data_IF_912432115687
#
_entry.id   IF_912432115687
#
_cell.length_a   1.000
_cell.length_b   1.000
_cell.length_c   1.000
_cell.angle_alpha   90.00
_cell.angle_beta   90.00
_cell.angle_gamma   90.00
#
_symmetry.space_group_name_H-M   'P 1'
#
loop_
_entity.id
_entity.type
_entity.pdbx_description
1 polymer ?
#
# COMPACT_ATOMS: atom_id res chain seq x y z
N UNK A 1 -19.49 57.23 -34.63
CA UNK A 1 -19.80 57.73 -33.15
C UNK A 1 -19.82 56.40 -32.44
N UNK A 2 -18.26 56.13 -32.64
CA UNK A 2 -17.17 56.26 -30.73
C UNK A 2 -17.08 55.93 -29.88
N UNK A 3 -16.97 54.84 -29.31
CA UNK A 3 -17.15 55.22 -27.38
C UNK A 3 -15.77 54.17 -27.70
N UNK A 4 -14.92 54.41 -27.70
CA UNK A 4 -13.56 53.72 -26.91
C UNK A 4 -13.72 54.06 -25.45
N UNK A 5 -12.57 53.28 -24.67
CA UNK A 5 -11.95 53.37 -23.45
C UNK A 5 -12.13 51.71 -23.47
N UNK A 6 -10.72 50.78 -22.48
CA UNK A 6 -9.33 50.78 -23.36
C UNK A 6 -8.65 49.83 -22.67
N UNK A 7 -7.34 49.63 -23.91
CA UNK A 7 -6.90 48.01 -23.15
C UNK A 7 -6.25 47.49 -21.68
N UNK A 8 -6.18 46.24 -21.49
CA UNK A 8 -5.16 45.19 -20.29
C UNK A 8 -4.41 45.14 -21.01
N UNK A 9 -3.22 45.59 -19.76
CA UNK A 9 -2.15 45.69 -19.86
C UNK A 9 -1.23 44.15 -19.35
N UNK A 10 -0.72 43.58 -20.50
CA UNK A 10 -0.20 42.38 -19.81
C UNK A 10 1.22 42.39 -18.65
N UNK A 11 1.41 42.31 -17.61
CA UNK A 11 2.12 42.13 -16.60
C UNK A 11 2.56 41.26 -15.61
N UNK A 12 3.33 40.40 -16.93
CA UNK A 12 4.65 39.82 -16.27
C UNK A 12 5.41 39.65 -15.26
N UNK A 13 5.26 39.65 -13.98
CA UNK A 13 6.02 40.19 -12.61
C UNK A 13 6.70 38.84 -12.87
N UNK A 14 8.50 38.89 -13.13
CA UNK A 14 9.67 38.11 -12.45
C UNK A 14 9.74 38.40 -11.22
N UNK A 15 10.20 37.49 -9.99
CA UNK A 15 9.88 37.60 -9.24
C UNK A 15 11.90 37.21 -8.70
N UNK A 16 12.79 38.79 -8.69
CA UNK A 16 14.35 39.03 -8.64
C UNK A 16 14.17 38.48 -6.94
N UNK A 17 14.82 37.84 -6.10
CA UNK A 17 15.17 37.35 -5.24
C UNK A 17 16.10 38.83 -5.07
N UNK A 18 15.85 39.59 -3.76
CA UNK A 18 16.90 40.54 -4.01
C UNK A 18 17.68 40.00 -2.36
N UNK A 19 19.14 40.05 -2.86
CA UNK A 19 20.26 39.51 -1.84
C UNK A 19 20.44 40.57 -0.90
N UNK A 20 20.20 40.49 -0.10
CA UNK A 20 20.72 41.69 1.08
C UNK A 20 21.95 41.83 1.18
N UNK A 21 22.38 43.15 1.10
CA UNK A 21 23.93 43.50 0.70
C UNK A 21 24.79 43.62 2.46
N UNK A 22 25.21 42.73 3.18
CA UNK A 22 25.96 43.34 4.30
C UNK A 22 27.15 43.68 4.30
N UNK A 23 27.32 45.10 4.86
CA UNK A 23 28.56 46.45 5.02
C UNK A 23 29.38 45.62 6.07
N UNK A 24 30.43 45.70 4.91
CA UNK A 24 31.78 44.99 5.42
C UNK A 24 32.72 46.44 5.43
N UNK A 25 33.04 46.44 6.96
CA UNK A 25 34.31 46.96 7.50
C UNK A 25 35.72 46.45 7.29
N UNK A 26 36.45 46.66 6.87
CA UNK A 26 37.78 46.21 7.09
C UNK A 26 39.14 46.33 8.41
N UNK A 27 38.95 44.80 8.29
CA UNK A 27 40.87 44.65 9.55
C UNK A 27 40.62 43.22 9.73
N UNK A 28 41.78 42.76 8.87
CA UNK A 28 42.46 41.94 9.61
C UNK A 28 41.92 40.43 10.44
N UNK A 29 42.61 39.22 9.98
CA UNK A 29 42.91 37.97 10.23
C UNK A 29 42.08 36.74 10.27
N UNK A 30 42.18 35.94 8.75
CA UNK A 30 42.40 34.40 8.77
C UNK A 30 41.20 34.25 10.00
N UNK A 31 39.77 33.97 9.28
CA UNK A 31 38.65 33.00 9.52
C UNK A 31 38.62 32.22 8.08
N UNK A 32 38.80 31.34 8.55
CA UNK A 32 38.78 29.73 8.15
C UNK A 32 37.33 29.79 8.22
N UNK A 33 35.99 30.12 7.07
CA UNK A 33 35.03 29.61 7.20
C UNK A 33 34.97 28.18 7.48
N UNK A 34 34.33 27.65 8.56
CA UNK A 34 34.33 26.29 8.78
C UNK A 34 32.69 26.13 7.83
N UNK A 35 32.34 25.30 6.64
CA UNK A 35 31.35 25.37 6.32
C UNK A 35 31.34 23.83 7.16
N UNK A 36 29.98 24.04 8.04
CA UNK A 36 29.42 22.64 8.51
C UNK A 36 28.79 21.84 7.31
N UNK A 37 29.68 21.23 6.70
CA UNK A 37 28.78 19.68 6.34
C UNK A 37 28.10 19.33 6.48
N UNK A 38 26.79 19.71 6.20
CA UNK A 38 25.49 18.75 6.86
C UNK A 38 25.68 17.57 6.69
N UNK A 39 26.17 16.60 7.30
CA UNK A 39 25.96 14.96 7.04
C UNK A 39 24.39 14.62 6.61
N UNK A 40 24.24 14.82 5.31
CA UNK A 40 23.40 14.53 4.43
C UNK A 40 23.11 12.81 4.99
N UNK A 41 22.80 12.45 6.01
CA UNK A 41 22.10 11.10 6.79
C UNK A 41 21.88 10.08 5.38
N UNK A 42 22.40 9.07 5.10
CA UNK A 42 22.33 8.03 4.23
C UNK A 42 21.25 7.71 4.59
N UNK A 43 19.80 7.74 3.31
CA UNK A 43 18.29 7.40 3.84
C UNK A 43 18.98 5.81 4.87
N UNK A 44 18.23 5.53 5.67
CA UNK A 44 17.84 4.54 6.39
C UNK A 44 17.77 2.83 5.63
N UNK A 45 18.45 2.21 5.44
CA UNK A 45 18.57 1.15 4.38
C UNK A 45 17.58 0.53 5.29
N UNK A 46 15.78 0.28 4.58
CA UNK A 46 14.32 -0.84 5.29
C UNK A 46 15.23 -1.82 4.73
N UNK A 47 14.85 -2.68 5.77
CA UNK A 47 15.10 -4.30 6.15
C UNK A 47 13.52 -4.66 6.11
N UNK A 48 13.16 -5.74 5.30
CA UNK A 48 11.92 -5.87 4.54
C UNK A 48 12.23 -7.83 5.49
N UNK A 49 10.86 -7.97 6.06
CA UNK A 49 10.20 -9.24 6.16
C UNK A 49 10.76 -10.00 5.06
N UNK A 50 11.18 -11.06 6.46
CA UNK A 50 11.81 -12.61 5.21
C UNK A 50 10.55 -12.70 4.85
N UNK A 51 10.82 -13.78 3.81
CA UNK A 51 10.01 -14.21 2.72
C UNK A 51 9.93 -15.33 2.29
N UNK A 52 8.72 -16.87 2.43
CA UNK A 52 8.72 -17.93 2.15
C UNK A 52 7.76 -18.05 1.14
N UNK A 53 8.41 -18.85 0.27
CA UNK A 53 7.88 -20.02 -0.83
C UNK A 53 6.21 -20.42 -0.61
N UNK A 54 5.26 -19.82 -1.11
CA UNK A 54 4.28 -20.20 -0.78
C UNK A 54 2.85 -20.54 -2.26
N UNK A 55 4.02 -22.07 -2.82
CA UNK A 55 3.35 -22.47 -4.24
C UNK A 55 4.25 -21.60 -5.04
N UNK A 56 5.31 -21.00 -4.97
CA UNK A 56 5.83 -19.91 -5.87
C UNK A 56 5.53 -18.15 -5.73
N UNK A 57 5.05 -17.83 -4.86
CA UNK A 57 4.74 -17.15 -4.11
C UNK A 57 5.26 -16.82 -2.62
N UNK A 58 6.52 -15.47 -2.68
CA UNK A 58 6.86 -15.02 -2.06
C UNK A 58 6.48 -14.19 -0.77
N UNK A 59 5.74 -15.10 0.25
CA UNK A 59 4.91 -14.63 1.00
C UNK A 59 5.90 -14.10 2.16
N UNK A 60 5.40 -12.49 2.62
CA UNK A 60 6.07 -12.62 4.47
C UNK A 60 5.29 -12.96 5.42
N UNK A 61 6.70 -13.60 6.01
CA UNK A 61 6.48 -13.83 7.32
C UNK A 61 6.67 -12.51 8.38
N UNK A 62 5.58 -11.95 9.00
CA UNK A 62 5.58 -10.64 9.83
C UNK A 62 4.04 -10.62 10.26
N UNK A 63 4.21 -9.75 11.29
CA UNK A 63 3.29 -8.97 11.87
C UNK A 63 3.07 -7.81 12.01
N UNK A 64 1.90 -7.59 13.01
CA UNK A 64 1.35 -5.81 12.76
C UNK A 64 2.15 -5.00 13.09
N UNK A 65 3.58 -4.92 14.37
CA UNK A 65 4.16 -3.82 14.47
C UNK A 65 5.18 -3.60 13.41
N UNK A 66 5.65 -4.90 13.32
CA UNK A 66 7.16 -5.11 11.86
C UNK A 66 6.63 -4.27 10.35
N UNK A 67 5.12 -4.76 10.27
CA UNK A 67 4.82 -3.97 8.94
C UNK A 67 4.57 -2.75 8.96
N UNK A 68 3.78 -2.60 9.96
CA UNK A 68 3.54 -0.44 10.04
C UNK A 68 5.03 0.03 10.65
N UNK A 69 5.83 -0.59 11.13
CA UNK A 69 7.33 0.29 11.29
C UNK A 69 8.01 -0.06 10.23
N UNK A 70 8.54 -0.67 9.32
CA UNK A 70 8.88 -0.75 7.92
C UNK A 70 8.13 0.01 7.29
N UNK A 71 7.14 0.06 7.13
CA UNK A 71 5.84 0.50 5.76
C UNK A 71 6.12 2.00 6.58
N UNK A 72 6.16 2.69 7.54
CA UNK A 72 5.89 3.88 8.18
C UNK A 72 7.26 4.27 7.70
N UNK A 73 8.24 3.81 8.11
CA UNK A 73 9.70 3.89 7.55
C UNK A 73 10.40 4.70 6.24
N UNK A 74 9.59 3.36 5.39
CA UNK A 74 9.94 3.56 3.80
C UNK A 74 9.08 4.40 3.47
N UNK A 75 8.00 4.77 3.90
CA UNK A 75 6.84 6.11 3.62
C UNK A 75 7.37 7.50 3.82
N UNK A 76 8.02 7.50 5.36
CA UNK A 76 8.69 8.93 5.70
C UNK A 76 9.74 9.33 4.51
N UNK A 77 10.48 8.55 4.26
CA UNK A 77 11.50 8.72 3.20
C UNK A 77 10.71 8.71 1.89
N UNK A 78 9.65 8.41 1.81
CA UNK A 78 9.08 8.72 0.33
C UNK A 78 9.37 7.30 -0.59
N UNK A 79 10.20 6.41 -0.29
CA UNK A 79 10.93 5.07 -0.70
C UNK A 79 9.87 4.46 -1.44
N UNK A 80 9.76 4.37 -2.94
CA UNK A 80 9.03 3.63 -3.57
C UNK A 80 9.29 2.36 -3.35
N UNK A 81 7.52 1.38 -2.59
CA UNK A 81 7.68 0.16 -1.96
C UNK A 81 6.05 -0.03 -2.83
N UNK A 82 6.28 -1.48 -2.27
CA UNK A 82 4.66 -2.45 -2.65
C UNK A 82 4.55 -3.51 -1.80
N UNK A 83 3.49 -2.98 -1.15
CA UNK A 83 3.19 -3.70 -0.04
C UNK A 83 1.27 -4.27 -0.31
N UNK A 84 1.58 -5.98 -0.30
CA UNK A 84 0.26 -6.59 -0.97
C UNK A 84 -0.05 -7.59 0.20
N UNK A 85 -1.31 -7.45 0.30
CA UNK A 85 -2.17 -8.71 1.21
C UNK A 85 -3.07 -9.76 0.80
N UNK A 86 -2.22 -10.75 1.05
CA UNK A 86 -2.72 -11.95 -0.26
C UNK A 86 -3.72 -13.05 1.16
N UNK A 87 -5.11 -13.04 0.62
CA UNK A 87 -5.77 -14.43 1.14
C UNK A 87 -5.50 -15.62 0.59
N UNK A 88 -6.45 -16.64 0.70
CA UNK A 88 -6.32 -17.43 -0.70
C UNK A 88 -6.71 -17.40 -2.15
N UNK A 89 -7.54 -16.89 -1.92
CA UNK A 89 -8.27 -16.49 -3.42
C UNK A 89 -6.82 -15.19 -4.15
N UNK A 90 -5.91 -14.47 -3.68
CA UNK A 90 -5.28 -13.79 -4.31
C UNK A 90 -3.85 -14.70 -4.73
N UNK A 91 -3.22 -15.54 -3.32
CA UNK A 91 -2.30 -16.47 -3.91
C UNK A 91 -2.57 -17.57 -5.02
N UNK A 92 -4.27 -17.80 -5.03
CA UNK A 92 -3.99 -18.67 -6.12
C UNK A 92 -4.40 -18.21 -7.47
N UNK A 93 -4.63 -17.04 -7.24
CA UNK A 93 -4.65 -16.09 -8.36
C UNK A 93 -3.34 -15.48 -9.50
N UNK A 94 -2.33 -15.55 -8.34
CA UNK A 94 -1.06 -15.39 -8.34
C UNK A 94 -0.64 -17.06 -9.55
N UNK A 95 -1.01 -17.29 -8.35
CA UNK A 95 -0.52 -19.00 -8.87
C UNK A 95 -0.73 -19.87 -10.00
N UNK A 96 -1.93 -19.31 -10.73
CA UNK A 96 -2.72 -19.57 -11.70
C UNK A 96 -1.78 -18.45 -13.15
N UNK A 97 -1.31 -17.67 -12.41
CA UNK A 97 -1.02 -16.38 -13.70
C UNK A 97 0.37 -16.11 -13.80
N UNK A 98 1.44 -17.04 -14.33
CA UNK A 98 2.87 -16.47 -13.96
C UNK A 98 3.35 -15.24 -14.27
N UNK A 99 2.64 -14.43 -15.17
CA UNK A 99 3.05 -13.09 -14.82
C UNK A 99 2.72 -11.91 -13.50
N UNK A 100 1.68 -12.52 -12.77
CA UNK A 100 1.09 -11.82 -12.25
C UNK A 100 1.68 -12.56 -10.95
N UNK A 101 2.15 -13.92 -10.82
CA UNK A 101 3.32 -14.29 -9.71
C UNK A 101 5.09 -13.81 -9.68
N UNK A 102 5.07 -13.82 -11.12
CA UNK A 102 6.17 -12.96 -11.38
C UNK A 102 6.74 -11.69 -10.68
N UNK A 103 5.42 -10.59 -11.13
CA UNK A 103 4.92 -9.50 -10.75
C UNK A 103 4.91 -9.29 -9.33
N UNK A 104 3.87 -10.05 -8.36
CA UNK A 104 3.77 -9.60 -7.30
C UNK A 104 5.24 -10.12 -6.35
N UNK A 105 5.98 -11.13 -6.51
CA UNK A 105 7.23 -11.51 -6.37
C UNK A 105 8.30 -10.50 -6.08
N UNK A 106 8.16 -9.39 -6.54
CA UNK A 106 8.80 -8.39 -6.72
C UNK A 106 8.57 -7.01 -5.31
N UNK A 107 6.96 -7.60 -4.79
CA UNK A 107 6.54 -6.33 -3.86
C UNK A 107 7.04 -6.82 -2.42
N UNK A 108 7.95 -5.56 -1.85
CA UNK A 108 8.68 -5.95 -0.70
C UNK A 108 8.11 -6.45 0.56
N UNK A 109 6.45 -6.36 0.67
CA UNK A 109 5.87 -6.88 1.29
C UNK A 109 4.70 -8.29 0.77
N UNK A 110 4.81 -9.20 1.29
CA UNK A 110 3.49 -10.05 0.64
C UNK A 110 3.23 -10.33 1.94
N UNK A 111 1.98 -10.23 2.69
CA UNK A 111 1.80 -10.17 4.04
C UNK A 111 0.33 -11.21 3.89
N UNK A 112 0.57 -11.89 4.93
CA UNK A 112 -0.79 -12.45 5.58
C UNK A 112 -2.06 -12.30 6.00
N UNK A 113 -3.15 -12.31 4.79
CA UNK A 113 -4.62 -11.30 5.26
C UNK A 113 -5.12 -12.40 6.01
N UNK A 114 -5.09 -13.60 5.10
CA UNK A 114 -6.48 -14.91 5.79
C UNK A 114 -5.64 -15.89 6.37
N UNK A 115 -6.03 -16.00 7.76
CA UNK A 115 -5.51 -17.00 8.41
C UNK A 115 -5.47 -18.50 7.94
N UNK A 116 -5.92 -19.07 6.54
CA UNK A 116 -5.12 -20.10 5.94
C UNK A 116 -4.12 -20.46 5.51
N UNK A 117 -3.59 -18.63 5.30
CA UNK A 117 -2.07 -18.01 4.49
C UNK A 117 -0.93 -18.37 5.46
N UNK A 118 -1.70 -18.05 7.10
CA UNK A 118 -0.70 -18.20 7.56
C UNK A 118 -0.43 -19.19 8.28
N UNK A 119 -1.50 -19.82 8.61
CA UNK A 119 -1.14 -21.67 9.01
C UNK A 119 -0.33 -22.51 7.98
N UNK A 120 -1.15 -22.26 6.94
CA UNK A 120 0.04 -22.29 5.70
C UNK A 120 1.71 -22.18 5.72
N UNK A 121 2.19 -21.02 6.01
CA UNK A 121 3.45 -20.39 6.40
C UNK A 121 3.69 -21.43 7.47
N UNK A 122 3.10 -21.41 8.91
CA UNK A 122 3.66 -22.08 10.26
C UNK A 122 3.93 -23.34 9.53
N UNK A 123 2.60 -24.24 9.03
CA UNK A 123 2.88 -25.41 8.60
C UNK A 123 4.32 -26.29 7.95
N UNK A 124 4.67 -25.14 6.75
CA UNK A 124 5.64 -25.51 5.84
C UNK A 124 6.46 -25.04 6.04
N UNK A 125 6.81 -24.08 6.87
CA UNK A 125 8.15 -23.41 7.18
C UNK A 125 8.49 -23.09 8.61
N UNK A 126 7.47 -23.72 9.55
CA UNK A 126 7.75 -23.15 10.92
C UNK A 126 7.88 -21.41 11.06
N UNK A 127 7.24 -20.29 10.26
CA UNK A 127 7.25 -19.13 10.70
C UNK A 127 6.72 -18.02 12.15
N UNK A 128 6.15 -19.40 12.53
CA UNK A 128 5.76 -18.61 14.09
C UNK A 128 5.01 -17.68 14.06
N UNK A 129 3.81 -17.68 13.43
CA UNK A 129 2.91 -16.47 13.08
C UNK A 129 2.15 -16.80 13.82
N UNK A 130 1.96 -15.73 14.86
CA UNK A 130 1.12 -15.50 16.11
C UNK A 130 -0.74 -15.32 15.65
N UNK A 131 -0.38 -14.26 14.18
CA UNK A 131 -1.84 -13.90 14.02
C UNK A 131 -1.35 -13.69 11.96
N UNK A 132 -2.49 -13.87 11.14
CA UNK A 132 -2.52 -12.86 10.03
C UNK A 132 -2.33 -11.18 10.95
N UNK A 133 -2.08 -10.87 9.47
CA UNK A 133 -1.89 -8.89 9.16
C UNK A 133 -2.66 -8.47 8.19
N UNK A 134 -4.53 -8.66 8.77
CA UNK A 134 -5.05 -8.77 8.04
C UNK A 134 -5.39 -6.86 7.30
N UNK A 135 -5.90 -7.06 6.26
CA UNK A 135 -5.52 -5.58 5.26
C UNK A 135 -6.65 -4.39 5.91
N UNK A 136 -7.82 -4.74 6.19
CA UNK A 136 -8.24 -3.64 6.80
C UNK A 136 -8.11 -3.06 8.29
N UNK A 137 -7.23 -4.03 9.06
CA UNK A 137 -6.74 -3.68 10.65
C UNK A 137 -5.33 -3.05 10.34
N UNK A 138 -4.42 -3.52 9.32
CA UNK A 138 -3.22 -2.70 8.75
C UNK A 138 -3.41 -1.48 8.39
N UNK A 139 -4.84 -1.38 7.36
CA UNK A 139 -5.20 -0.02 6.82
C UNK A 139 -5.00 1.16 7.53
N UNK A 140 -6.22 0.84 9.04
CA UNK A 140 -6.07 1.56 10.03
C UNK A 140 -4.96 1.80 11.26
N UNK A 141 -4.05 0.88 11.13
CA UNK A 141 -2.84 1.01 12.07
C UNK A 141 -1.81 1.96 11.40
N UNK A 142 -1.86 1.83 9.71
CA UNK A 142 -0.99 2.49 8.76
C UNK A 142 -1.31 4.08 9.13
N UNK A 143 -3.18 4.75 8.83
CA UNK A 143 -3.30 5.58 9.32
C UNK A 143 -3.04 6.19 10.64
N UNK A 144 -3.31 5.40 11.98
CA UNK A 144 -2.68 5.88 13.04
C UNK A 144 -1.46 6.47 13.11
N UNK A 145 -0.66 5.66 12.52
CA UNK A 145 1.00 5.71 12.76
C UNK A 145 1.67 7.10 11.88
N UNK A 146 0.48 7.16 10.84
CA UNK A 146 0.72 8.19 10.00
C UNK A 146 0.10 9.83 10.08
N UNK A 147 -0.63 10.01 10.83
CA UNK A 147 -1.14 10.70 11.62
C UNK A 147 -0.01 11.29 12.90
N UNK A 148 0.58 10.41 13.53
CA UNK A 148 1.40 10.50 14.82
C UNK A 148 2.80 10.99 14.08
N UNK A 149 3.31 10.65 12.78
CA UNK A 149 4.55 10.28 12.40
C UNK A 149 4.71 11.93 11.26
N UNK A 150 3.41 12.52 11.10
CA UNK A 150 3.16 13.72 9.79
C UNK A 150 3.32 12.77 8.89
N UNK A 151 3.02 12.00 8.34
CA UNK A 151 2.73 11.21 6.95
C UNK A 151 1.55 11.12 6.34
N UNK A 152 1.70 11.88 5.28
CA UNK A 152 0.50 12.24 4.35
C UNK A 152 -0.31 11.14 3.53
N UNK A 153 -1.22 10.54 3.25
CA UNK A 153 -1.82 9.20 2.62
C UNK A 153 -2.31 9.82 1.35
N UNK A 154 -2.70 8.74 0.29
CA UNK A 154 -3.23 9.11 -1.05
C UNK A 154 -4.22 7.68 -0.94
N UNK A 155 -6.18 8.52 -1.25
CA UNK A 155 -6.30 7.07 -1.87
C UNK A 155 -6.80 6.69 -2.96
N UNK A 156 -6.33 5.92 -3.45
CA UNK A 156 -6.81 5.52 -5.20
C UNK A 156 -7.59 4.05 -5.22
N UNK A 157 -8.82 4.11 -6.05
CA UNK A 157 -9.60 3.39 -6.18
C UNK A 157 -11.38 3.47 -5.66
N UNK A 158 -11.70 2.26 -5.57
CA UNK A 158 -13.32 2.16 -5.51
C UNK A 158 -13.85 3.34 -6.47
N UNK A 159 -15.37 3.69 -5.64
CA UNK A 159 -15.93 4.70 -6.52
C UNK A 159 -15.95 6.36 -5.49
N UNK A 160 -16.23 7.31 -5.88
CA UNK A 160 -15.81 8.30 -5.40
C UNK A 160 -17.15 8.66 -4.23
N UNK A 161 -18.22 8.09 -4.07
CA UNK A 161 -19.08 7.98 -2.68
C UNK A 161 -18.47 7.13 -1.80
N UNK A 162 -17.88 5.86 -2.27
CA UNK A 162 -17.07 5.45 -1.09
C UNK A 162 -15.96 6.34 -0.54
N UNK A 163 -15.34 6.71 -1.24
CA UNK A 163 -13.75 7.67 -0.86
C UNK A 163 -14.04 8.48 -0.28
N UNK A 164 -15.05 9.43 -0.78
CA UNK A 164 -15.81 10.60 0.00
C UNK A 164 -16.37 10.38 1.68
N UNK A 165 -17.16 9.16 1.85
CA UNK A 165 -17.31 8.27 3.27
C UNK A 165 -16.36 7.72 4.00
N UNK A 166 -15.22 7.05 3.10
CA UNK A 166 -13.47 6.81 3.68
C UNK A 166 -13.00 8.23 4.55
N UNK A 167 -12.75 9.03 3.57
CA UNK A 167 -11.98 10.24 3.99
C UNK A 167 -12.93 10.59 5.07
N UNK A 168 -13.88 10.87 5.13
CA UNK A 168 -15.39 11.73 6.49
C UNK A 168 -14.66 10.69 7.75
N UNK A 169 -14.85 9.13 7.78
CA UNK A 169 -14.36 8.21 8.86
C UNK A 169 -12.81 8.50 9.10
N UNK A 170 -12.28 8.55 8.12
CA UNK A 170 -11.05 8.68 8.63
C UNK A 170 -10.14 9.90 9.04
N UNK A 171 -10.87 11.11 9.11
CA UNK A 171 -10.45 12.43 9.74
C UNK A 171 -11.35 12.52 11.10
N UNK A 172 -12.38 12.19 11.55
CA UNK A 172 -12.87 11.58 12.91
C UNK A 172 -12.14 10.76 13.56
N UNK A 173 -11.84 9.67 13.04
CA UNK A 173 -10.72 8.49 13.50
C UNK A 173 -9.41 8.68 14.07
N UNK A 174 -8.68 9.88 12.90
CA UNK A 174 -7.61 10.41 12.98
C UNK A 174 -7.29 11.85 12.86
N UNK A 175 -7.91 12.64 13.40
CA UNK A 175 -7.48 14.03 13.17
C UNK A 175 -6.78 14.94 12.72
N UNK A 176 -5.13 14.44 12.83
CA UNK A 176 -4.17 14.96 12.94
C UNK A 176 -3.75 14.24 11.26
N UNK A 177 -4.46 12.96 10.74
CA UNK A 177 -4.01 12.47 9.56
C UNK A 177 -4.43 13.68 8.03
N UNK A 178 -3.38 13.45 7.41
CA UNK A 178 -3.28 14.77 6.19
C UNK A 178 -3.84 13.32 5.07
N UNK A 179 -4.93 13.79 4.27
CA UNK A 179 -5.24 12.96 3.28
C UNK A 179 -4.98 14.17 2.11
N UNK A 180 -3.66 13.62 1.30
CA UNK A 180 -3.18 14.62 0.49
C UNK A 180 -3.84 14.31 -1.21
N UNK A 181 -4.95 13.76 -1.02
CA UNK A 181 -5.62 13.00 -2.19
C UNK A 181 -6.57 12.10 -2.35
N UNK A 182 -7.36 12.13 -3.13
CA UNK A 182 -8.23 10.76 -3.73
C UNK A 182 -8.46 11.00 -4.81
N UNK A 183 -8.80 9.74 -5.76
CA UNK A 183 -9.20 9.07 -7.22
C UNK A 183 -9.54 8.11 -6.90
N UNK A 184 -10.96 8.30 -7.49
CA UNK A 184 -11.80 7.17 -8.37
C UNK A 184 -11.60 6.73 -9.81
N UNK A 185 -10.81 6.06 -10.15
CA UNK A 185 -10.36 5.33 -11.69
C UNK A 185 -11.59 5.45 -12.16
N UNK A 186 -12.09 4.93 -13.83
CA UNK A 186 -13.20 4.76 -14.07
C UNK A 186 -13.35 3.23 -14.70
N UNK A 187 -14.69 2.71 -14.05
CA UNK A 187 -14.87 1.03 -14.56
C UNK A 187 -14.72 0.52 -15.88
N UNK A 188 -13.04 1.15 -16.13
CA UNK A 188 -12.30 1.02 -17.34
C UNK A 188 -10.66 0.74 -17.68
N UNK A 189 -9.93 0.35 -18.33
CA UNK A 189 -8.42 0.44 -18.35
C UNK A 189 -8.31 2.01 -18.80
N UNK A 190 -7.28 2.33 -18.14
CA UNK A 190 -6.92 3.74 -18.40
C UNK A 190 -6.22 3.82 -19.65
N UNK A 191 -6.56 4.93 -20.49
CA UNK A 191 -5.51 5.34 -21.58
C UNK A 191 -4.16 5.63 -20.86
N UNK A 192 -3.30 5.48 -21.56
CA UNK A 192 -1.56 6.05 -21.08
C UNK A 192 -1.68 7.59 -20.89
N UNK A 193 -2.42 8.24 -21.21
CA UNK A 193 -1.89 9.81 -20.80
C UNK A 193 -3.30 9.85 -19.45
N UNK A 194 -3.94 9.10 -19.42
CA UNK A 194 -4.84 9.50 -18.01
C UNK A 194 -3.92 8.33 -17.31
N UNK A 195 -3.49 7.25 -17.45
CA UNK A 195 -2.44 6.66 -16.20
C UNK A 195 -1.06 7.46 -15.80
N UNK A 196 -0.66 8.24 -16.93
CA UNK A 196 0.37 9.64 -16.08
C UNK A 196 0.19 10.18 -15.49
N UNK A 197 -1.18 10.86 -15.86
CA UNK A 197 -2.42 11.92 -15.07
C UNK A 197 -2.34 11.30 -13.77
N UNK A 198 -2.35 10.18 -13.63
CA UNK A 198 -2.71 9.46 -12.08
C UNK A 198 -1.62 9.35 -11.50
N UNK A 199 0.00 9.45 -11.92
CA UNK A 199 0.96 9.17 -11.29
C UNK A 199 1.53 10.51 -11.09
N UNK A 200 1.26 11.61 -11.97
CA UNK A 200 1.49 12.52 -11.44
C UNK A 200 0.59 13.00 -10.45
N UNK A 201 -0.46 12.57 -10.43
CA UNK A 201 -1.37 13.39 -9.48
C UNK A 201 -0.84 13.35 -7.96
N UNK A 202 -0.66 11.57 -8.04
CA UNK A 202 -0.18 10.50 -7.01
C UNK A 202 1.54 11.12 -6.16
N UNK A 203 2.06 11.89 -7.38
CA UNK A 203 3.23 12.47 -7.10
C UNK A 203 3.41 13.83 -6.34
N UNK A 204 2.78 14.36 -7.02
CA UNK A 204 2.64 15.98 -6.70
C UNK A 204 1.81 16.07 -5.31
N UNK A 205 1.39 15.44 -4.73
CA UNK A 205 0.02 15.46 -3.82
C UNK A 205 1.06 14.88 -2.59
N UNK A 206 2.77 14.55 -2.72
CA UNK A 206 3.83 14.15 -1.55
C UNK A 206 3.55 13.56 -0.77
N UNK A 207 2.45 12.42 -1.01
CA UNK A 207 1.97 11.30 -0.02
C UNK A 207 3.09 10.46 0.32
N UNK A 208 3.19 9.71 1.53
CA UNK A 208 3.95 8.77 1.77
C UNK A 208 3.90 7.48 1.72
N UNK A 209 2.27 7.21 1.67
CA UNK A 209 1.70 6.21 1.79
C UNK A 209 0.42 6.36 0.76
N UNK A 210 0.21 5.02 0.02
CA UNK A 210 -0.91 5.07 -1.22
C UNK A 210 -1.98 3.79 -1.31
N UNK A 211 -2.63 3.94 -0.68
CA UNK A 211 -3.98 3.30 -0.61
C UNK A 211 -4.42 2.49 -1.64
N UNK A 212 -4.61 1.76 -2.16
CA UNK A 212 -5.34 0.89 -3.53
C UNK A 212 -6.23 -0.21 -3.13
N UNK A 213 -7.41 0.35 -2.93
CA UNK A 213 -8.87 -0.35 -3.26
C UNK A 213 -9.49 -1.06 -4.52
N UNK A 214 -8.62 -1.38 -5.42
CA UNK A 214 -9.38 -1.61 -6.86
C UNK A 214 -9.43 -3.15 -6.90
N UNK A 215 -9.25 -4.47 -5.47
CA UNK A 215 -9.37 -5.22 -5.86
C UNK A 215 -8.30 -6.11 -6.57
N UNK A 216 -8.15 -7.29 -5.97
CA UNK A 216 -7.63 -8.64 -6.67
C UNK A 216 -8.33 -9.06 -7.60
N UNK A 217 -7.46 -9.06 -9.07
CA UNK A 217 -5.98 -9.16 -9.19
C UNK A 217 -5.43 -7.42 -9.57
N UNK A 218 -6.50 -6.35 -9.80
CA UNK A 218 -6.35 -5.53 -10.53
C UNK A 218 -5.12 -4.63 -9.71
N UNK A 219 -5.19 -4.25 -8.37
CA UNK A 219 -4.56 -3.43 -7.71
C UNK A 219 -3.21 -4.31 -7.41
N UNK A 220 -2.80 -5.31 -7.66
CA UNK A 220 -1.75 -6.35 -7.85
C UNK A 220 -1.15 -6.09 -9.22
N UNK A 221 -1.85 -5.53 -9.91
CA UNK A 221 -1.21 -5.46 -11.53
C UNK A 221 -1.22 -4.18 -11.34
N UNK A 222 -1.81 -2.89 -10.74
CA UNK A 222 -1.62 -1.57 -10.87
C UNK A 222 -0.42 -1.46 -10.39
N UNK A 223 -0.27 -2.30 -9.01
CA UNK A 223 1.11 -1.76 -8.24
C UNK A 223 2.30 -2.31 -9.12
N UNK A 224 2.21 -3.54 -9.68
CA UNK A 224 2.76 -3.96 -10.15
C UNK A 224 3.67 -2.80 -10.95
N UNK A 225 2.75 -3.00 -11.98
CA UNK A 225 3.20 -1.75 -13.41
C UNK A 225 3.52 -0.22 -12.79
N UNK A 226 2.94 0.29 -11.64
CA UNK A 226 3.87 1.15 -11.16
C UNK A 226 4.92 1.68 -9.76
N UNK A 227 5.08 -0.02 -9.78
CA UNK A 227 6.73 0.37 -8.96
C UNK A 227 8.08 1.10 -9.47
N UNK A 228 8.33 1.76 -8.29
CA UNK A 228 9.14 2.80 -8.98
C UNK A 228 8.90 3.72 -9.81
N UNK A 229 7.58 4.07 -9.91
CA UNK A 229 7.00 5.51 -10.74
C UNK A 229 6.51 6.32 -9.76
N UNK A 230 5.46 5.79 -8.31
CA UNK A 230 5.08 6.16 -7.41
C UNK A 230 5.83 6.55 -6.20
N UNK A 231 6.03 7.76 -5.99
CA UNK A 231 6.74 8.26 -5.12
C UNK A 231 6.33 8.21 -3.85
N UNK A 232 6.11 6.99 -3.13
CA UNK A 232 6.02 6.17 -1.88
C UNK A 232 5.59 4.98 -1.86
N UNK A 233 4.95 4.70 -0.46
CA UNK A 233 4.64 2.87 -0.54
C UNK A 233 3.26 2.92 -0.79
N UNK A 234 2.94 1.80 -1.62
CA UNK A 234 1.91 1.34 -1.98
C UNK A 234 1.36 0.34 -1.62
N UNK A 235 -0.21 0.38 -0.87
CA UNK A 235 -0.59 -0.43 -0.09
C UNK A 235 -1.93 -0.79 -0.93
N UNK A 236 -1.78 -2.34 -1.20
CA UNK A 236 -3.04 -2.68 -1.79
C UNK A 236 -3.92 -3.32 -1.03
N UNK A 237 -4.98 -2.68 -0.69
CA UNK A 237 -5.98 -3.09 0.93
C UNK A 237 -7.30 -3.55 0.09
N UNK A 238 -7.54 -3.45 -1.00
CA UNK A 238 -9.17 -4.01 -1.91
C UNK A 238 -10.68 -3.44 -0.90
N UNK A 239 -10.91 -4.65 -0.40
CA UNK A 239 -12.12 -3.86 -0.12
C UNK A 239 -12.34 -3.27 1.80
N UNK A 240 -11.12 -3.36 1.92
CA UNK A 240 -10.55 -2.22 3.63
C UNK A 240 -11.73 -0.57 3.15
N UNK A 241 -11.47 -0.19 2.49
CA UNK A 241 -12.23 1.16 1.63
C UNK A 241 -13.89 0.71 1.58
N UNK A 242 -14.57 0.12 1.49
CA UNK A 242 -15.48 -0.62 1.55
C UNK A 242 -16.38 -0.77 3.44
N UNK A 243 -14.86 -1.56 3.72
CA UNK A 243 -15.21 -1.51 5.33
C UNK A 243 -15.57 -0.58 6.10
N UNK A 244 -14.26 0.45 5.80
CA UNK A 244 -14.42 1.52 6.75
C UNK A 244 -15.00 2.88 6.14
N UNK A 245 -15.71 3.16 4.94
CA UNK A 245 -16.32 3.27 4.58
C UNK A 245 -18.14 3.41 5.30
N UNK A 246 -17.91 2.08 5.49
CA UNK A 246 -19.20 1.52 6.33
C UNK A 246 -20.28 0.56 5.50
N UNK A 247 -19.56 0.38 4.41
CA UNK A 247 -20.41 0.16 2.95
C UNK A 247 -20.80 -1.75 3.25
N UNK A 248 -19.78 -2.09 3.59
CA UNK A 248 -19.73 -3.72 4.08
C UNK A 248 -19.17 -3.75 5.96
N UNK A 249 -19.98 -4.86 6.33
CA UNK A 249 -19.54 -5.55 7.38
C UNK A 249 -18.64 -5.93 7.65
N UNK A 250 -17.71 -6.12 8.64
CA UNK A 250 -16.68 -6.97 9.40
C UNK A 250 -17.62 -8.02 10.00
N UNK A 251 -16.67 -9.30 9.89
CA UNK A 251 -16.90 -10.45 11.07
C UNK A 251 -16.74 -10.18 11.73
N UNK A 252 -17.46 -10.89 13.25
CA UNK A 252 -17.29 -10.81 14.53
C UNK A 252 -15.36 -11.10 14.58
N UNK A 253 -14.89 -10.55 15.74
CA UNK A 253 -13.54 -11.32 16.28
C UNK A 253 -13.66 -12.80 16.69
N UNK A 254 -14.77 -13.10 17.30
CA UNK A 254 -14.52 -14.56 17.50
C UNK A 254 -14.35 -15.31 16.13
N UNK A 255 -15.45 -15.22 15.19
CA UNK A 255 -15.43 -15.70 13.57
C UNK A 255 -13.68 -15.37 12.90
N UNK A 256 -13.31 -14.22 13.05
CA UNK A 256 -12.19 -13.78 12.68
C UNK A 256 -10.53 -14.37 12.54
N UNK A 257 -10.89 -14.54 14.04
CA UNK A 257 -9.86 -15.19 14.84
C UNK A 257 -9.62 -17.23 14.64
N UNK A 258 -10.97 -18.19 14.58
CA UNK A 258 -10.98 -19.10 13.78
C UNK A 258 -11.33 -19.16 12.16
N UNK A 259 -11.31 -18.00 11.43
CA UNK A 259 -10.90 -18.33 9.95
C UNK A 259 -12.37 -18.58 9.28
N UNK A 260 -13.13 -17.93 10.22
CA UNK A 260 -14.36 -18.44 9.35
C UNK A 260 -15.16 -17.02 9.03
N UNK A 261 -14.50 -15.76 8.51
CA UNK A 261 -14.37 -14.83 7.98
C UNK A 261 -15.35 -14.79 6.47
N UNK A 262 -14.56 -16.16 5.82
CA UNK A 262 -14.86 -16.36 4.26
C UNK A 262 -15.88 -16.70 4.71
N UNK A 263 -17.25 -17.82 5.40
CA UNK A 263 -18.31 -17.95 5.70
C UNK A 263 -19.37 -16.79 6.07
N UNK A 264 -18.99 -15.91 6.97
CA UNK A 264 -19.40 -14.24 7.05
C UNK A 264 -19.65 -13.64 5.40
N UNK A 265 -18.88 -13.55 4.96
CA UNK A 265 -18.76 -13.43 3.62
C UNK A 265 -19.55 -13.58 3.04
N UNK A 266 -19.73 -15.31 2.71
CA UNK A 266 -20.36 -15.98 1.37
C UNK A 266 -22.04 -15.69 1.81
N UNK A 267 -22.27 -15.45 2.98
CA UNK A 267 -23.94 -15.49 3.67
C UNK A 267 -24.17 -14.38 3.02
N UNK A 268 -23.01 -12.94 3.21
CA UNK A 268 -23.53 -11.58 3.01
C UNK A 268 -23.37 -11.42 1.19
N UNK A 269 -22.65 -12.04 0.56
CA UNK A 269 -22.70 -12.00 -1.12
C UNK A 269 -22.39 -13.08 -1.61
N UNK A 270 -23.96 -14.57 -1.07
CA UNK A 270 -23.57 -15.64 -1.83
C UNK A 270 -23.02 -15.34 -3.55
N UNK A 271 -24.02 -14.88 -3.95
CA UNK A 271 -23.97 -15.06 -6.16
C UNK A 271 -22.64 -14.26 -5.95
N UNK A 272 -22.06 -13.76 -5.30
CA UNK A 272 -20.31 -12.94 -5.99
C UNK A 272 -19.52 -14.05 -5.68
N UNK A 273 -19.54 -14.90 -4.26
CA UNK A 273 -18.46 -15.49 -3.73
C UNK A 273 -18.38 -16.67 -3.70
N UNK A 274 -19.51 -17.80 -3.73
CA UNK A 274 -19.78 -19.01 -3.38
C UNK A 274 -18.83 -19.88 -4.52
N UNK A 275 -18.64 -19.22 -6.00
CA UNK A 275 -18.07 -19.85 -7.58
C UNK A 275 -16.31 -19.54 -6.58
N UNK A 276 -15.98 -18.78 -6.21
CA UNK A 276 -14.83 -18.16 -6.20
C UNK A 276 -14.13 -18.80 -4.48
N UNK A 277 -14.96 -18.81 -3.74
CA UNK A 277 -14.76 -19.82 -2.46
C UNK A 277 -14.39 -21.60 -2.67
N UNK A 278 -15.53 -22.07 -3.73
CA UNK A 278 -15.02 -23.16 -4.21
C UNK A 278 -14.14 -23.87 -4.76
N UNK A 279 -14.17 -22.57 -5.93
CA UNK A 279 -12.47 -22.68 -6.32
C UNK A 279 -11.76 -22.57 -6.30
N UNK A 280 -11.37 -21.44 -5.66
CA UNK A 280 -10.15 -21.20 -5.07
C UNK A 280 -9.73 -22.12 -3.49
N UNK A 281 -10.50 -22.30 -2.76
CA UNK A 281 -10.21 -22.83 -1.37
C UNK A 281 -9.77 -24.23 -1.97
N UNK A 282 -10.48 -24.96 -2.60
CA UNK A 282 -10.37 -26.41 -3.38
C UNK A 282 -8.87 -26.51 -3.84
N UNK A 283 -8.61 -25.74 -4.74
CA UNK A 283 -6.95 -25.35 -5.15
C UNK A 283 -6.47 -25.49 -4.05
N UNK A 284 -6.30 -24.54 -3.08
CA UNK A 284 -5.68 -24.31 -2.19
C UNK A 284 -5.30 -25.38 -1.28
N UNK A 285 -6.60 -25.97 -0.90
CA UNK A 285 -6.05 -27.28 -0.08
C UNK A 285 -5.52 -28.25 -0.52
N UNK A 286 -5.64 -28.59 -1.76
CA UNK A 286 -4.83 -29.60 -3.27
C UNK A 286 -3.09 -29.30 -3.10
N UNK A 287 -3.13 -27.85 -3.26
CA UNK A 287 -1.61 -27.20 -3.17
C UNK A 287 -0.77 -27.70 -1.82
N UNK A 288 -1.43 -27.10 -0.80
CA UNK A 288 -1.15 -27.33 0.72
C UNK A 288 -1.01 -28.69 0.81
N UNK A 289 -1.84 -29.65 0.45
CA UNK A 289 -1.58 -30.89 0.83
C UNK A 289 -0.85 -31.74 0.14
N UNK A 290 -0.34 -31.24 -1.04
CA UNK A 290 0.66 -32.03 -1.46
C UNK A 290 2.04 -31.55 -1.76
N UNK A 291 2.60 -30.23 -1.03
CA UNK A 291 3.50 -29.74 -0.27
C UNK A 291 3.80 -30.38 1.12
N UNK A 292 2.92 -30.66 1.93
CA UNK A 292 2.94 -31.24 3.38
C UNK A 292 3.46 -32.35 2.72
N UNK A 293 2.67 -33.23 2.13
CA UNK A 293 3.50 -34.96 1.50
C UNK A 293 5.07 -34.57 0.95
N UNK A 294 5.32 -34.10 -0.03
CA UNK A 294 6.60 -33.57 -0.27
C UNK A 294 7.73 -33.71 0.63
N UNK A 295 7.20 -32.30 1.58
CA UNK A 295 8.00 -32.27 2.74
C UNK A 295 8.14 -33.34 4.08
N UNK A 296 7.29 -34.78 4.10
CA UNK A 296 7.26 -35.79 4.56
C UNK A 296 8.02 -36.48 3.76
N UNK A 297 7.64 -36.83 2.76
CA UNK A 297 8.61 -37.66 2.15
C UNK A 297 10.43 -37.38 2.14
N UNK A 298 10.90 -35.74 1.83
CA UNK A 298 12.29 -35.49 1.94
C UNK A 298 12.74 -35.88 3.10
N UNK A 299 11.37 -35.46 4.53
CA UNK A 299 12.20 -35.79 5.77
C UNK A 299 12.41 -37.33 6.01
N UNK A 300 11.77 -38.05 4.97
CA UNK A 300 12.24 -39.49 5.48
C UNK A 300 13.03 -40.38 4.95
N UNK A 301 14.05 -39.59 3.52
CA UNK A 301 14.77 -39.68 2.97
C UNK A 301 16.29 -39.00 3.69
N UNK A 302 16.40 -38.23 4.45
CA UNK A 302 17.26 -37.95 5.09
C UNK A 302 17.71 -38.30 6.48
#
# INVERSE_FOLDING_TARGET
MSSTVPGVDNGFKSASGSISAAILSPSDGNATVRLSSEEHATPATIDWPTKYDLFGVQVSATNYTEATDVICAAAAQRTPAVVSLHPVHAIIESVRNRELMEQVNRFEIIATDGQPVRWALNMLHGAGLEDRVYGPELMLRLCERAARDGISIFLYGSSTDVLSRLESQLNVKFPALEIAGSYSPPFRPLTAEEDGAVIQLINESGAGLVFIGLGCPKQDKFAAEHQGLIQGVQVCVGAAFDFHAGNKKTAPAWMQRHGLEWLFRLIQEPGRLWKRYLFTNSLFVIKLSAALLQRGLRRRAN
#
